data_IF_216590308052
#
_entry.id   IF_216590308052
#
_cell.length_a   1.000
_cell.length_b   1.000
_cell.length_c   1.000
_cell.angle_alpha   90.00
_cell.angle_beta   90.00
_cell.angle_gamma   90.00
#
_symmetry.space_group_name_H-M   'P 1'
#
loop_
_entity.id
_entity.type
_entity.pdbx_description
1 polymer ?
#
# COMPACT_ATOMS: atom_id res chain seq x y z
N UNK A 1 -4.21 -15.96 -7.74
CA UNK A 1 -4.25 -15.01 -7.89
C UNK A 1 -3.37 -13.80 -7.24
N UNK A 2 -2.54 -13.28 -7.26
CA UNK A 2 -1.50 -12.88 -6.41
C UNK A 2 -1.88 -11.10 -6.70
N UNK A 3 -2.29 -10.64 -5.24
CA UNK A 3 -2.43 -8.99 -4.68
C UNK A 3 -1.18 -9.01 -3.99
N UNK A 4 -0.94 -7.36 -4.59
CA UNK A 4 0.54 -7.09 -3.88
C UNK A 4 -0.85 -5.46 -2.97
N UNK A 5 -0.10 -5.56 -1.50
CA UNK A 5 -0.64 -4.53 -0.48
C UNK A 5 0.72 -3.70 0.45
N UNK A 6 0.65 -2.70 -0.54
CA UNK A 6 1.75 -1.48 -0.14
C UNK A 6 1.42 -0.64 1.00
N UNK A 7 2.45 -1.08 1.70
CA UNK A 7 1.90 -0.45 3.51
C UNK A 7 1.39 -1.64 4.09
N UNK A 8 1.53 -2.94 3.78
CA UNK A 8 0.66 -4.00 4.73
C UNK A 8 1.26 -4.33 5.81
N UNK A 9 1.91 -3.63 6.45
CA UNK A 9 2.29 -4.00 7.51
C UNK A 9 1.73 -2.83 8.51
N UNK A 10 0.86 -1.59 8.10
CA UNK A 10 0.89 -0.33 8.84
C UNK A 10 -1.51 -1.23 9.46
N UNK A 11 -1.59 -0.45 10.21
CA UNK A 11 -3.07 -0.26 10.62
C UNK A 11 -3.64 -1.28 9.79
N UNK A 12 -4.20 -0.30 8.57
CA UNK A 12 -5.09 -0.59 7.67
C UNK A 12 -4.99 -1.42 7.01
N UNK A 13 -3.69 -1.35 6.44
CA UNK A 13 -2.76 -2.56 5.25
C UNK A 13 -2.99 -4.14 5.85
N UNK A 14 -2.34 -4.49 7.37
CA UNK A 14 -2.08 -5.39 7.97
C UNK A 14 -4.04 -6.34 7.85
N UNK A 15 -5.09 -5.17 7.77
CA UNK A 15 -6.34 -5.58 8.21
C UNK A 15 -6.92 -6.09 6.44
N UNK A 16 -6.72 -5.79 5.51
CA UNK A 16 -6.77 -5.89 4.43
C UNK A 16 -5.92 -6.77 3.84
N UNK A 17 -4.76 -7.21 4.33
CA UNK A 17 -4.00 -8.56 4.18
C UNK A 17 -4.91 -9.78 4.83
N UNK A 18 -5.45 -9.54 5.43
CA UNK A 18 -6.03 -10.88 6.61
C UNK A 18 -7.42 -11.38 5.80
N UNK A 19 -8.09 -10.19 5.57
CA UNK A 19 -9.70 -10.01 4.52
C UNK A 19 -9.05 -10.75 3.50
N UNK A 20 -8.30 -10.26 2.55
CA UNK A 20 -7.65 -10.87 1.42
C UNK A 20 -7.07 -12.12 1.25
N UNK A 21 -6.59 -12.97 2.65
CA UNK A 21 -5.89 -14.27 2.39
C UNK A 21 -7.07 -14.98 2.76
N UNK A 22 -8.69 -14.53 3.67
CA UNK A 22 -9.73 -15.11 4.32
C UNK A 22 -10.61 -15.65 2.82
N UNK A 23 -10.15 -14.61 1.95
CA UNK A 23 -11.23 -14.75 0.45
C UNK A 23 -10.34 -15.93 -0.17
N UNK A 24 -9.04 -16.04 0.41
CA UNK A 24 -8.64 -16.99 -0.70
C UNK A 24 -7.30 -16.09 -1.68
N UNK A 25 -6.90 -15.08 -1.60
CA UNK A 25 -5.94 -14.58 -2.48
C UNK A 25 -4.22 -14.89 -1.87
N UNK A 26 -3.24 -15.07 -2.63
CA UNK A 26 -2.12 -14.70 -2.25
C UNK A 26 -1.93 -13.69 -2.28
N UNK A 27 -1.24 -13.47 -1.19
CA UNK A 27 -1.09 -11.53 -0.54
C UNK A 27 0.88 -11.88 -0.73
N UNK A 28 0.99 -10.66 -1.09
CA UNK A 28 2.03 -9.99 -1.17
C UNK A 28 2.31 -8.80 -0.76
N UNK A 29 3.00 -8.51 1.08
CA UNK A 29 3.31 -7.30 1.12
C UNK A 29 4.43 -6.58 1.35
N UNK A 30 4.20 -5.22 0.77
CA UNK A 30 5.36 -4.47 0.59
C UNK A 30 5.19 -3.58 1.44
N UNK A 31 6.52 -3.51 2.55
CA UNK A 31 6.44 -2.38 3.88
C UNK A 31 7.97 -2.25 3.85
N UNK A 32 8.62 -0.57 3.97
CA UNK A 32 9.84 -0.81 4.48
C UNK A 32 9.99 -0.46 5.87
N UNK A 33 9.33 -0.33 6.67
CA UNK A 33 9.32 -0.75 7.97
C UNK A 33 9.74 0.79 8.84
N UNK A 34 9.60 1.91 7.92
CA UNK A 34 9.72 3.03 8.89
C UNK A 34 8.55 3.29 9.66
N UNK A 35 7.29 2.91 9.70
CA UNK A 35 6.29 3.23 10.67
C UNK A 35 5.78 2.11 10.87
N UNK A 36 6.24 0.66 10.70
CA UNK A 36 5.48 -0.49 11.67
C UNK A 36 6.27 -1.24 11.66
N UNK A 37 6.08 -2.35 11.90
CA UNK A 37 6.84 -3.75 12.92
C UNK A 37 6.73 -5.10 11.87
N UNK A 38 7.54 -5.92 11.83
CA UNK A 38 8.25 -7.01 11.29
C UNK A 38 7.03 -7.91 11.40
N UNK A 39 6.56 -7.32 12.79
CA UNK A 39 6.29 -8.77 14.29
C UNK A 39 4.22 -8.54 13.93
N UNK A 40 4.04 -7.94 12.62
CA UNK A 40 2.98 -7.73 12.13
C UNK A 40 2.73 -9.08 11.41
N UNK A 41 3.37 -9.37 10.94
CA UNK A 41 3.46 -10.69 9.61
C UNK A 41 3.05 -11.96 10.85
N UNK A 42 3.68 -12.23 12.16
CA UNK A 42 3.07 -13.33 12.92
C UNK A 42 1.59 -13.14 13.53
N UNK A 43 1.28 -11.62 13.40
CA UNK A 43 -0.03 -11.69 13.71
C UNK A 43 -1.24 -11.84 12.60
N UNK A 44 -0.63 -11.24 11.60
CA UNK A 44 -1.36 -12.29 10.14
C UNK A 44 -1.42 -13.66 9.76
N UNK A 45 -0.83 -14.09 10.49
CA UNK A 45 -0.20 -15.23 10.55
C UNK A 45 -1.00 -16.34 11.80
N UNK A 46 -1.35 -15.69 12.67
CA UNK A 46 -1.99 -16.34 13.66
C UNK A 46 -3.81 -16.29 13.67
N UNK A 47 -4.51 -15.60 12.92
CA UNK A 47 -5.89 -15.35 12.41
C UNK A 47 -5.94 -15.87 11.15
N UNK A 48 -4.87 -15.86 9.90
CA UNK A 48 -5.62 -16.50 8.99
C UNK A 48 -4.52 -18.14 8.39
N UNK A 49 -4.13 -18.55 9.84
CA UNK A 49 -2.90 -19.98 9.66
C UNK A 49 -1.94 -19.69 8.14
N UNK A 50 -1.86 -18.61 7.63
CA UNK A 50 -0.78 -18.23 6.56
C UNK A 50 0.16 -17.35 6.56
N UNK A 51 1.15 -16.92 6.58
CA UNK A 51 1.87 -15.88 6.57
C UNK A 51 2.38 -15.42 5.28
N UNK A 52 1.72 -14.26 4.57
CA UNK A 52 1.94 -13.27 3.09
C UNK A 52 3.52 -13.79 2.90
N UNK A 53 3.45 -12.90 1.51
CA UNK A 53 5.11 -13.41 1.25
C UNK A 53 5.43 -11.45 1.94
N UNK A 54 6.72 -11.62 1.94
CA UNK A 54 7.31 -10.10 2.83
C UNK A 54 8.21 -9.65 1.77
N UNK A 55 7.91 -8.55 1.25
CA UNK A 55 9.22 -7.69 0.53
C UNK A 55 9.47 -6.22 1.16
N UNK A 56 10.89 -6.50 1.89
CA UNK A 56 11.26 -4.97 2.48
C UNK A 56 11.38 -4.23 1.59
N UNK A 57 10.75 -3.44 0.81
CA UNK A 57 11.20 -2.54 -0.58
C UNK A 57 11.01 -1.17 0.32
N UNK A 58 11.63 -0.25 0.11
CA UNK A 58 11.48 1.10 0.05
C UNK A 58 10.76 1.87 -1.83
N UNK A 59 9.53 2.09 -1.29
CA UNK A 59 9.08 2.34 -3.00
C UNK A 59 9.68 3.33 -3.40
N UNK A 60 10.49 4.48 -3.15
CA UNK A 60 11.42 5.62 -3.54
C UNK A 60 12.67 4.74 -4.69
N UNK A 61 12.81 4.01 -3.93
CA UNK A 61 13.24 3.17 -4.91
C UNK A 61 13.16 2.43 -5.96
N UNK A 62 12.99 3.11 -7.07
CA UNK A 62 12.72 2.89 -8.26
C UNK A 62 13.05 1.23 -9.14
N UNK A 63 14.73 1.34 -8.75
CA UNK A 63 15.02 0.01 -9.35
C UNK A 63 14.70 -1.09 -8.40
N UNK A 64 14.48 -0.86 -7.03
CA UNK A 64 13.60 -1.81 -6.40
C UNK A 64 12.25 -2.44 -6.47
N UNK A 65 11.16 -1.29 -7.30
CA UNK A 65 10.07 -1.35 -7.60
C UNK A 65 10.05 -2.29 -8.71
N UNK A 66 11.11 -1.79 -9.91
CA UNK A 66 11.01 -2.47 -11.13
C UNK A 66 11.50 -4.49 -11.13
N UNK A 67 12.80 -4.66 -10.18
CA UNK A 67 13.13 -5.95 -9.85
C UNK A 67 12.17 -6.44 -8.82
N UNK A 68 11.12 -5.74 -8.52
CA UNK A 68 10.28 -6.91 -7.44
C UNK A 68 9.04 -6.88 -8.25
N UNK A 69 8.69 -6.56 -9.23
CA UNK A 69 7.45 -6.76 -10.28
C UNK A 69 8.16 -7.72 -11.69
N UNK A 70 9.52 -7.60 -11.88
CA UNK A 70 10.60 -8.61 -13.05
C UNK A 70 10.53 -10.17 -12.17
N UNK A 71 10.11 -9.70 -10.73
CA UNK A 71 10.54 -11.56 -9.89
C UNK A 71 8.91 -12.02 -9.60
N UNK A 72 7.92 -10.78 -9.51
CA UNK A 72 6.56 -11.54 -9.31
C UNK A 72 5.52 -10.72 -10.71
N UNK A 73 5.72 -11.59 -11.81
CA UNK A 73 5.19 -11.60 -12.70
C UNK A 73 3.32 -11.69 -12.62
N UNK A 74 2.86 -12.79 -12.14
CA UNK A 74 1.67 -12.73 -11.55
C UNK A 74 1.13 -12.09 -10.79
N UNK A 75 1.56 -10.94 -10.62
CA UNK A 75 0.58 -9.69 -9.58
C UNK A 75 -0.85 -9.78 -10.74
N UNK A 76 -1.87 -9.62 -10.50
CA UNK A 76 -3.26 -9.55 -10.87
C UNK A 76 -3.84 -7.98 -10.45
N UNK A 77 -3.38 -7.41 -9.04
CA UNK A 77 -3.66 -6.43 -8.73
C UNK A 77 -3.01 -5.81 -7.33
N UNK A 78 -3.15 -4.43 -7.56
CA UNK A 78 -2.15 -3.89 -6.55
C UNK A 78 -2.96 -2.93 -4.91
N UNK A 79 -3.14 -3.10 -4.07
CA UNK A 79 -3.69 -2.38 -2.86
C UNK A 79 -2.90 -1.05 -2.06
N UNK A 80 -2.82 0.25 -2.28
CA UNK A 80 -1.79 1.11 -2.27
C UNK A 80 -2.07 1.92 -0.72
N UNK A 81 -1.28 1.30 0.03
CA UNK A 81 -1.50 2.14 1.29
C UNK A 81 -0.31 2.76 1.96
N UNK A 82 0.97 2.36 0.96
CA UNK A 82 1.93 2.94 1.36
C UNK A 82 1.92 4.67 1.94
N UNK A 83 1.77 5.41 2.26
CA UNK A 83 2.01 6.90 2.10
C UNK A 83 2.55 7.07 4.02
N UNK A 84 3.32 8.67 4.08
CA UNK A 84 3.53 9.35 4.92
C UNK A 84 1.94 10.49 5.12
N UNK A 85 1.75 10.47 6.11
CA UNK A 85 0.44 10.78 6.60
C UNK A 85 0.11 11.96 7.68
N UNK A 86 0.98 12.44 8.40
CA UNK A 86 1.70 13.10 9.11
C UNK A 86 1.79 15.05 8.92
N UNK A 87 0.12 15.22 9.51
CA UNK A 87 0.03 16.22 8.49
C UNK A 87 1.32 17.18 9.45
N UNK A 88 1.64 17.82 10.60
CA UNK A 88 2.81 18.97 11.53
C UNK A 88 3.94 18.01 10.65
N UNK A 89 4.36 16.96 10.16
CA UNK A 89 5.59 16.68 9.34
C UNK A 89 5.69 17.11 8.10
N UNK A 90 4.40 17.11 7.43
CA UNK A 90 3.80 17.30 5.86
C UNK A 90 4.84 19.16 5.38
N UNK A 91 4.25 19.45 7.11
CA UNK A 91 4.69 20.81 6.23
C UNK A 91 6.35 21.54 6.72
N UNK A 92 6.95 20.78 7.85
CA UNK A 92 8.41 20.53 8.38
C UNK A 92 9.13 20.21 7.01
N UNK A 93 8.67 19.06 5.98
CA UNK A 93 9.21 18.08 5.05
C UNK A 93 8.40 18.16 4.14
N UNK A 94 8.24 19.32 3.37
CA UNK A 94 7.53 18.49 1.85
C UNK A 94 7.78 18.04 1.16
N UNK A 95 8.94 18.37 0.93
CA UNK A 95 9.76 17.34 -0.61
C UNK A 95 9.94 15.86 0.00
N UNK A 96 9.64 15.88 1.57
CA UNK A 96 9.57 14.01 1.74
C UNK A 96 8.52 13.25 1.66
N UNK A 97 7.51 14.09 1.55
CA UNK A 97 5.78 13.99 1.36
C UNK A 97 5.62 13.75 -0.51
N UNK A 98 6.28 14.42 -0.62
CA UNK A 98 6.18 14.68 -2.58
C UNK A 98 7.19 13.15 -2.58
N UNK A 99 8.33 13.43 -2.30
CA UNK A 99 9.24 12.24 -2.82
C UNK A 99 8.40 10.23 -2.29
N UNK A 100 7.86 10.62 -0.90
CA UNK A 100 7.35 9.45 -0.29
C UNK A 100 5.80 8.74 -0.66
N UNK A 101 5.15 10.36 -1.45
CA UNK A 101 3.68 9.71 -1.74
C UNK A 101 3.36 9.62 -3.36
N UNK A 102 3.88 10.36 -3.73
CA UNK A 102 3.80 10.90 -5.30
C UNK A 102 5.16 10.38 -6.05
N UNK A 103 6.41 10.40 -5.39
CA UNK A 103 7.84 9.65 -6.40
C UNK A 103 6.97 7.83 -6.48
N UNK A 104 7.25 7.49 -5.40
CA UNK A 104 6.62 6.29 -5.09
C UNK A 104 5.24 5.34 -5.81
N UNK A 105 4.39 6.37 -6.13
CA UNK A 105 2.66 5.95 -6.65
C UNK A 105 3.78 6.11 -8.21
N UNK A 106 4.14 7.03 -8.66
CA UNK A 106 4.90 6.89 -9.98
C UNK A 106 5.45 5.68 -10.55
N UNK A 107 6.50 5.42 -9.39
CA UNK A 107 7.11 3.58 -10.11
C UNK A 107 6.31 2.64 -9.98
N UNK A 108 5.46 2.80 -8.97
CA UNK A 108 4.34 1.58 -8.89
C UNK A 108 3.77 1.75 -10.77
N UNK A 109 3.16 2.53 -10.71
CA UNK A 109 2.04 2.95 -12.04
C UNK A 109 2.88 2.76 -13.33
N UNK A 110 4.42 2.91 -13.16
CA UNK A 110 4.90 2.59 -14.24
C UNK A 110 5.12 1.29 -14.16
N UNK A 111 5.35 0.11 -13.49
CA UNK A 111 4.90 -0.81 -13.74
C UNK A 111 4.10 -1.64 -13.93
N UNK A 112 2.75 -1.19 -13.68
CA UNK A 112 1.19 -1.42 -13.28
C UNK A 112 1.06 -1.03 -15.13
N UNK A 113 1.05 0.01 -16.00
CA UNK A 113 1.25 0.03 -16.94
C UNK A 113 1.81 -0.93 -18.17
N UNK A 114 2.13 -2.04 -17.70
CA UNK A 114 2.81 -2.89 -18.58
C UNK A 114 1.91 -4.10 -18.43
N UNK A 115 1.31 -4.37 -17.48
CA UNK A 115 0.43 -5.05 -16.96
C UNK A 115 -0.92 -4.82 -17.06
N UNK A 116 -1.66 -3.86 -18.20
CA UNK A 116 -2.88 -3.89 -18.51
C UNK A 116 -4.50 -4.69 -18.01
N UNK A 117 -3.41 -5.68 -17.56
CA UNK A 117 -5.07 -6.84 -16.84
C UNK A 117 -4.97 -6.48 -15.52
N UNK A 118 -3.74 -5.73 -14.41
CA UNK A 118 -4.07 -6.00 -13.84
C UNK A 118 -5.01 -4.73 -12.89
N UNK A 119 -5.15 -4.80 -11.92
CA UNK A 119 -5.97 -3.99 -10.80
C UNK A 119 -5.40 -2.93 -10.23
N UNK A 120 -5.50 -1.71 -10.12
CA UNK A 120 -5.00 -0.34 -9.01
C UNK A 120 -6.20 0.06 -8.04
N UNK A 121 -6.51 -0.16 -6.68
CA UNK A 121 -6.79 0.62 -6.04
C UNK A 121 -5.80 1.36 -4.69
N UNK A 122 -6.46 2.82 -4.95
CA UNK A 122 -5.54 3.68 -4.38
C UNK A 122 -6.51 4.05 -2.87
N UNK A 123 -5.28 4.12 -1.96
CA UNK A 123 -6.11 4.57 -0.57
C UNK A 123 -6.17 6.18 -0.80
N UNK A 124 -7.52 6.62 -0.90
CA UNK A 124 -7.21 8.27 -1.10
C UNK A 124 -6.94 9.00 0.09
N UNK A 125 -6.90 10.20 0.75
CA UNK A 125 -7.25 10.86 2.03
C UNK A 125 -8.77 11.22 1.81
N UNK A 126 -9.25 11.37 3.18
CA UNK A 126 -10.36 12.11 3.98
C UNK A 126 -10.27 13.33 3.49
N UNK A 127 -8.98 14.33 3.28
CA UNK A 127 -9.34 15.32 2.98
C UNK A 127 -9.57 16.58 1.62
N UNK A 128 -9.87 15.21 0.62
CA UNK A 128 -10.65 15.18 -0.58
C UNK A 128 -12.12 16.07 -0.61
N UNK A 129 -12.44 15.73 0.75
CA UNK A 129 -13.56 16.27 0.95
C UNK A 129 -13.96 17.84 1.58
N UNK A 130 -12.42 17.70 2.08
CA UNK A 130 -11.93 19.33 2.73
C UNK A 130 -12.74 19.88 3.56
N UNK A 131 -13.45 20.85 3.99
CA UNK A 131 -14.34 20.94 5.23
C UNK A 131 -15.63 20.60 4.74
N UNK A 132 -15.92 19.69 5.33
CA UNK A 132 -17.61 19.52 4.99
C UNK A 132 -18.71 20.42 5.71
N UNK A 133 -19.68 20.82 5.11
CA UNK A 133 -20.56 21.37 5.81
C UNK A 133 -21.76 20.69 6.69
N UNK A 134 -22.00 19.72 6.46
CA UNK A 134 -22.80 18.43 7.01
C UNK A 134 -21.83 17.51 7.37
N UNK A 135 -22.07 16.87 8.12
CA UNK A 135 -21.86 15.34 8.61
C UNK A 135 -23.32 14.64 8.84
N UNK A 136 -22.81 13.17 8.52
CA UNK A 136 -21.62 12.30 8.20
C UNK A 136 -21.00 12.84 6.72
N UNK A 137 -20.15 12.84 6.06
CA UNK A 137 -19.68 12.40 5.13
C UNK A 137 -20.03 11.90 4.49
N UNK A 138 -20.09 11.98 3.15
CA UNK A 138 -20.53 10.67 2.06
C UNK A 138 -20.21 11.08 0.38
N UNK A 139 -20.00 10.25 -0.27
CA UNK A 139 -18.96 9.95 -1.55
C UNK A 139 -20.04 11.39 -2.36
N UNK A 140 -21.57 11.53 -1.68
CA UNK A 140 -21.76 13.32 -2.80
C UNK A 140 -21.58 14.43 -1.82
N UNK A 141 -20.68 14.25 -1.37
CA UNK A 141 -20.22 15.85 0.13
C UNK A 141 -19.36 16.49 -1.15
#
# INVERSE_FOLDING_TARGET
MQIVVTGGLGFIGSHTVVELQNVGYEVIVIDNLSNSSIDVLGGIERITGKQPIFEQIDLREKAAVQAFFAKYTEVTGVIHFAASKAVGESVQNPLLYYENNIASLVYLLQELQKKPEAHFIFSSSCTVYGQAEMMPIAETT
#
